data_IF_559723164609
#
_entry.id   IF_559723164609
#
_cell.length_a   1.000
_cell.length_b   1.000
_cell.length_c   1.000
_cell.angle_alpha   90.00
_cell.angle_beta   90.00
_cell.angle_gamma   90.00
#
_symmetry.space_group_name_H-M   'P 1'
#
loop_
_entity.id
_entity.type
_entity.pdbx_description
1 polymer ?
#
# COMPACT_ATOMS: atom_id res chain seq x y z
N UNK A 1 44.78 -41.72 31.29
CA UNK A 1 44.28 -40.64 32.01
C UNK A 1 43.93 -39.60 30.66
N UNK A 2 42.24 -40.02 30.85
CA UNK A 2 41.42 -39.06 29.51
C UNK A 2 41.87 -37.46 30.41
N UNK A 3 41.98 -36.51 28.88
CA UNK A 3 41.86 -35.22 29.62
C UNK A 3 40.64 -34.47 27.91
N UNK A 4 39.87 -34.83 27.76
CA UNK A 4 38.44 -34.34 26.43
C UNK A 4 38.75 -32.83 26.99
N UNK A 5 38.81 -32.34 26.03
CA UNK A 5 38.35 -31.15 26.14
C UNK A 5 37.08 -30.47 25.87
N UNK A 6 36.13 -29.33 26.54
CA UNK A 6 35.33 -28.65 26.59
C UNK A 6 34.87 -27.79 25.89
N UNK A 7 34.36 -28.11 24.59
CA UNK A 7 34.10 -27.09 24.02
C UNK A 7 32.79 -26.27 24.29
N UNK A 8 32.85 -25.56 24.53
CA UNK A 8 31.41 -24.73 24.97
C UNK A 8 30.82 -24.49 24.00
N UNK A 9 29.47 -25.42 23.31
CA UNK A 9 29.15 -24.19 22.11
C UNK A 9 27.74 -23.78 22.83
N UNK A 10 27.56 -22.19 23.04
CA UNK A 10 26.61 -21.66 23.09
C UNK A 10 25.84 -21.68 21.66
N UNK A 11 24.83 -22.38 22.34
CA UNK A 11 23.12 -22.30 21.31
C UNK A 11 22.69 -21.13 22.23
N UNK A 12 22.50 -20.35 21.22
CA UNK A 12 21.58 -19.22 21.22
C UNK A 12 20.43 -19.60 21.17
N UNK A 13 19.30 -20.65 21.76
CA UNK A 13 18.10 -20.17 21.47
C UNK A 13 17.14 -18.67 21.43
N UNK A 14 17.12 -18.70 20.08
CA UNK A 14 16.55 -17.19 19.26
C UNK A 14 15.24 -17.88 19.72
N UNK A 15 14.41 -17.02 20.69
CA UNK A 15 12.99 -16.98 20.79
C UNK A 15 12.25 -16.59 19.09
N UNK A 16 12.00 -17.82 18.57
CA UNK A 16 10.92 -17.27 17.58
C UNK A 16 9.68 -16.79 17.93
N UNK A 17 9.64 -15.17 18.06
CA UNK A 17 8.28 -14.85 18.65
C UNK A 17 7.35 -15.20 17.37
N UNK A 18 6.61 -16.19 18.01
CA UNK A 18 5.07 -16.33 17.01
C UNK A 18 4.83 -15.45 16.84
N UNK A 19 5.04 -14.62 15.97
CA UNK A 19 4.17 -13.10 15.92
C UNK A 19 2.87 -13.97 14.77
N UNK A 20 1.70 -13.86 15.60
CA UNK A 20 0.88 -14.13 15.61
C UNK A 20 -0.05 -13.06 14.54
N UNK A 21 0.49 -14.54 13.21
CA UNK A 21 0.01 -13.92 11.71
C UNK A 21 -1.32 -13.44 11.77
N UNK A 22 -1.82 -12.19 12.44
CA UNK A 22 -3.06 -11.93 12.42
C UNK A 22 -3.72 -12.58 11.67
N UNK A 23 -4.62 -13.68 11.31
CA UNK A 23 -5.18 -14.18 10.62
C UNK A 23 -6.15 -12.92 9.50
N UNK A 24 -5.71 -13.26 8.21
CA UNK A 24 -6.49 -12.70 7.52
C UNK A 24 -7.69 -12.10 7.42
N UNK A 25 -8.41 -10.80 7.45
CA UNK A 25 -9.99 -11.08 7.81
C UNK A 25 -10.96 -12.13 7.04
N UNK A 26 -11.86 -12.49 7.46
CA UNK A 26 -12.39 -13.44 6.77
C UNK A 26 -12.89 -13.25 5.17
N UNK A 27 -12.32 -13.84 4.78
CA UNK A 27 -12.79 -13.77 3.30
C UNK A 27 -11.63 -13.09 2.32
N UNK A 28 -10.54 -12.83 3.10
CA UNK A 28 -9.69 -12.00 2.47
C UNK A 28 -8.05 -13.05 2.81
N UNK A 29 -6.97 -13.23 1.69
CA UNK A 29 -5.73 -13.74 1.93
C UNK A 29 -4.10 -13.17 1.54
N UNK A 30 -3.22 -13.19 1.69
CA UNK A 30 -1.68 -12.31 1.10
C UNK A 30 -2.07 -12.95 -0.19
N UNK A 31 -1.53 -12.25 -1.07
CA UNK A 31 -1.37 -12.20 -2.32
C UNK A 31 -1.06 -13.60 -2.81
N UNK A 32 -1.99 -14.23 -3.89
CA UNK A 32 -1.55 -15.77 -4.64
C UNK A 32 -2.30 -15.40 -5.90
N UNK A 33 -1.02 -14.81 -6.80
CA UNK A 33 -1.72 -14.66 -8.45
C UNK A 33 -0.22 -15.19 -9.12
N UNK A 34 -0.45 -15.44 -9.98
CA UNK A 34 0.60 -16.18 -10.74
C UNK A 34 2.16 -14.91 -10.40
N UNK A 35 3.01 -15.39 -10.48
CA UNK A 35 4.30 -14.89 -10.72
C UNK A 35 4.13 -13.37 -11.61
N UNK A 36 3.26 -12.71 -12.38
CA UNK A 36 3.07 -11.94 -13.02
C UNK A 36 2.82 -10.74 -12.04
N UNK A 37 1.13 -11.17 -11.26
CA UNK A 37 0.63 -10.58 -10.37
C UNK A 37 1.84 -10.03 -9.43
N UNK A 38 2.21 -11.09 -8.36
CA UNK A 38 3.15 -10.41 -7.87
C UNK A 38 3.94 -9.32 -8.00
N UNK A 39 4.95 -9.74 -9.66
CA UNK A 39 5.92 -9.07 -10.26
C UNK A 39 5.16 -7.48 -9.88
N UNK A 40 4.06 -7.64 -10.52
CA UNK A 40 3.33 -6.37 -10.87
C UNK A 40 2.99 -5.06 -9.73
N UNK A 41 2.64 -6.06 -8.82
CA UNK A 41 2.61 -5.96 -7.18
C UNK A 41 3.66 -5.14 -6.58
N UNK A 42 4.81 -5.66 -6.78
CA UNK A 42 6.32 -5.20 -6.00
C UNK A 42 6.76 -4.36 -7.08
N UNK A 43 6.36 -3.80 -8.31
CA UNK A 43 7.12 -2.76 -9.46
C UNK A 43 6.21 -1.60 -8.76
N UNK A 44 4.69 -1.85 -9.03
CA UNK A 44 4.31 -1.00 -8.52
C UNK A 44 3.90 -0.32 -7.11
N UNK A 45 4.66 -1.18 -5.99
CA UNK A 45 4.62 -0.49 -4.65
C UNK A 45 6.42 0.58 -5.02
N UNK A 46 7.07 -0.22 -5.76
CA UNK A 46 8.66 0.04 -5.81
C UNK A 46 8.57 1.85 -6.57
N UNK A 47 7.81 1.60 -7.59
CA UNK A 47 7.17 3.03 -8.32
C UNK A 47 6.77 3.76 -6.77
N UNK A 48 6.04 3.47 -6.48
CA UNK A 48 5.14 4.58 -5.57
C UNK A 48 5.91 5.25 -4.05
N UNK A 49 6.38 4.19 -3.78
CA UNK A 49 8.07 4.93 -3.31
C UNK A 49 8.93 5.67 -3.54
N UNK A 50 9.45 5.29 -5.15
CA UNK A 50 10.43 6.28 -5.73
C UNK A 50 9.35 7.51 -6.04
N UNK A 51 8.03 7.60 -6.76
CA UNK A 51 7.00 8.28 -6.98
C UNK A 51 6.95 9.62 -5.11
N UNK A 52 7.18 9.30 -4.37
CA UNK A 52 7.04 9.70 -2.94
C UNK A 52 8.10 10.41 -3.03
N UNK A 53 9.26 10.04 -2.30
CA UNK A 53 10.50 10.47 -2.60
C UNK A 53 11.43 11.54 -3.73
N UNK A 54 10.39 11.38 -4.82
CA UNK A 54 11.05 12.63 -5.69
C UNK A 54 10.16 13.99 -5.41
N UNK A 55 9.13 13.64 -5.00
CA UNK A 55 8.17 14.72 -5.01
C UNK A 55 8.47 15.32 -3.56
N UNK A 56 8.79 14.49 -2.57
CA UNK A 56 9.18 14.91 -0.93
C UNK A 56 9.86 16.14 -0.73
N UNK A 57 11.27 16.82 -1.93
CA UNK A 57 11.60 18.05 -1.23
C UNK A 57 10.57 19.20 -2.07
N UNK A 58 10.18 18.50 -2.77
CA UNK A 58 9.08 19.73 -3.24
C UNK A 58 7.54 19.72 -2.62
N UNK A 59 7.53 18.93 -2.07
CA UNK A 59 5.75 19.25 -0.77
C UNK A 59 6.71 20.27 -0.05
N UNK A 60 4.84 20.92 0.10
CA UNK A 60 4.73 21.66 1.44
C UNK A 60 5.31 21.13 2.68
N UNK A 61 5.69 22.17 4.01
CA UNK A 61 6.18 20.99 5.32
C UNK A 61 5.13 20.15 5.91
N UNK A 62 3.73 20.70 5.81
CA UNK A 62 3.09 19.48 6.54
C UNK A 62 2.92 17.98 5.25
N UNK A 63 2.62 17.62 3.82
CA UNK A 63 2.97 16.84 3.31
C UNK A 63 4.51 16.10 3.62
N UNK A 64 5.56 16.88 3.21
CA UNK A 64 7.22 16.26 3.55
C UNK A 64 7.26 15.77 4.68
N UNK A 65 6.60 15.92 5.60
CA UNK A 65 6.55 15.09 7.03
C UNK A 65 5.99 13.44 6.90
N UNK A 66 4.39 14.07 6.42
CA UNK A 66 3.81 12.84 5.85
C UNK A 66 4.62 11.99 5.31
N UNK A 67 5.04 12.38 3.81
CA UNK A 67 5.94 11.70 3.19
C UNK A 67 6.51 10.90 3.40
N UNK A 68 7.36 11.21 4.58
CA UNK A 68 8.61 10.10 5.29
C UNK A 68 7.80 8.71 5.41
N UNK A 69 6.68 8.98 6.32
CA UNK A 69 5.78 8.27 7.07
C UNK A 69 5.32 6.80 5.86
N UNK A 70 4.97 7.84 4.86
CA UNK A 70 4.28 7.04 4.05
C UNK A 70 5.33 5.75 3.13
N UNK A 71 6.48 6.62 2.97
CA UNK A 71 7.55 5.72 2.53
C UNK A 71 7.95 4.35 3.22
N UNK A 72 8.01 4.11 4.72
CA UNK A 72 8.12 4.23 5.59
C UNK A 72 7.20 2.36 5.31
N UNK A 73 5.37 3.20 5.21
CA UNK A 73 4.29 2.30 5.07
C UNK A 73 4.69 1.38 3.75
N UNK A 74 4.64 1.99 3.17
CA UNK A 74 4.88 1.47 1.77
C UNK A 74 5.88 0.51 1.44
N UNK A 75 6.61 0.82 2.23
CA UNK A 75 8.68 -0.12 2.01
C UNK A 75 7.96 -1.83 3.20
N UNK A 76 6.93 -1.70 3.87
CA UNK A 76 6.71 -2.73 4.42
C UNK A 76 5.05 -2.95 4.20
N UNK A 77 4.82 -2.62 3.39
CA UNK A 77 3.24 -3.00 2.80
C UNK A 77 2.62 -3.81 2.53
N UNK A 78 1.57 -4.93 3.16
CA UNK A 78 1.03 -6.11 2.50
C UNK A 78 -0.20 -5.92 1.90
N UNK A 79 -0.23 -6.54 1.24
CA UNK A 79 -1.25 -6.71 0.10
C UNK A 79 -2.05 -7.88 0.20
N UNK A 80 -3.21 -8.08 0.62
CA UNK A 80 -4.23 -8.86 0.90
C UNK A 80 -5.85 -9.28 -0.24
N UNK A 81 -5.53 -9.89 -0.95
CA UNK A 81 -6.95 -10.04 -2.22
C UNK A 81 -7.90 -10.78 -1.92
N UNK A 82 -9.31 -10.51 -1.92
CA UNK A 82 -10.31 -10.85 -2.11
C UNK A 82 -10.40 -12.01 -2.84
N UNK A 83 -11.53 -13.28 -1.31
CA UNK A 83 -11.38 -14.17 -2.09
C UNK A 83 -12.39 -15.17 -2.49
N UNK A 84 -13.57 -15.28 -1.42
CA UNK A 84 -14.82 -15.88 -1.16
C UNK A 84 -16.34 -14.49 -1.39
N UNK A 85 -17.22 -14.83 -1.52
CA UNK A 85 -18.42 -14.49 -1.37
C UNK A 85 -18.73 -12.95 -0.81
N UNK A 86 -18.02 -13.16 1.09
CA UNK A 86 -18.23 -12.26 1.79
C UNK A 86 -17.36 -10.83 1.33
N UNK A 87 -16.23 -11.38 1.39
CA UNK A 87 -14.39 -9.96 0.77
C UNK A 87 -15.31 -9.43 -0.32
N UNK A 88 -16.08 -10.05 -1.77
CA UNK A 88 -16.31 -9.56 -2.84
C UNK A 88 -17.45 -8.46 -3.13
N UNK A 89 -18.39 -8.68 -1.47
CA UNK A 89 -19.28 -8.10 -1.51
C UNK A 89 -18.95 -7.08 -0.39
N UNK A 90 -17.94 -6.95 0.61
CA UNK A 90 -17.24 -5.56 0.79
C UNK A 90 -16.56 -4.83 -0.13
N UNK A 91 -15.76 -5.39 -0.74
CA UNK A 91 -15.63 -4.68 -1.95
C UNK A 91 -16.56 -3.88 -3.08
N UNK A 92 -17.13 -4.05 -3.45
CA UNK A 92 -18.54 -3.78 -4.13
C UNK A 92 -19.71 -2.62 -3.58
N UNK A 93 -19.36 -3.10 -1.82
CA UNK A 93 -20.16 -2.11 -1.07
C UNK A 93 -18.83 -0.47 -0.93
N UNK A 94 -18.12 -0.81 -0.91
CA UNK A 94 -17.05 0.33 -0.56
C UNK A 94 -16.80 1.27 -1.35
N UNK A 95 -17.15 1.28 -2.52
CA UNK A 95 -16.94 2.11 -4.00
C UNK A 95 -15.40 2.15 -4.20
N UNK A 96 -14.60 2.06 -3.91
CA UNK A 96 -12.80 1.95 -3.44
C UNK A 96 -12.75 0.37 -3.83
N UNK A 97 -11.46 -0.08 -5.36
CA UNK A 97 -11.33 -0.84 -5.77
C UNK A 97 -9.95 -1.25 -4.28
N UNK A 98 -8.84 -0.46 -3.81
CA UNK A 98 -8.10 -0.53 -3.30
C UNK A 98 -8.56 -0.32 -1.64
N UNK A 99 -8.02 -0.30 -0.12
CA UNK A 99 -8.90 0.27 0.43
C UNK A 99 -8.25 -0.36 2.56
N UNK A 100 -7.05 0.52 2.76
CA UNK A 100 -7.35 0.09 4.41
C UNK A 100 -8.03 -0.10 5.35
N UNK A 101 -7.99 -0.76 6.30
CA UNK A 101 -9.07 -1.33 7.02
C UNK A 101 -8.74 -0.48 8.80
N UNK A 102 -9.61 0.18 8.91
CA UNK A 102 -8.81 1.41 10.28
C UNK A 102 -8.38 -0.09 11.19
N UNK A 103 -9.30 -0.96 11.52
CA UNK A 103 -9.36 -1.70 12.57
C UNK A 103 -7.64 -2.67 12.17
N UNK A 104 -7.41 -2.59 10.80
CA UNK A 104 -6.10 -3.65 10.16
C UNK A 104 -5.09 -2.51 9.62
N UNK A 105 -4.36 -1.19 10.07
CA UNK A 105 -4.12 -0.31 9.23
C UNK A 105 -2.62 -0.82 8.75
N UNK A 106 -2.53 -2.04 8.58
CA UNK A 106 -1.14 -2.39 8.20
C UNK A 106 -1.26 -3.27 6.73
N UNK A 107 -2.51 -3.51 6.62
CA UNK A 107 -2.28 -4.07 5.45
C UNK A 107 -3.56 -3.29 4.20
N UNK A 108 -3.14 -3.28 2.68
CA UNK A 108 -3.79 -2.95 1.87
C UNK A 108 -4.44 -4.20 0.94
N UNK A 109 -6.10 -4.28 1.38
CA UNK A 109 -7.03 -4.81 1.01
C UNK A 109 -7.36 -4.70 -0.91
N UNK A 110 -7.07 -5.98 -1.46
CA UNK A 110 -7.22 -5.33 -2.87
C UNK A 110 -8.05 -6.19 -3.37
N UNK A 111 -9.25 -5.68 -4.33
CA UNK A 111 -10.67 -5.85 -4.97
C UNK A 111 -10.67 -6.79 -6.40
N UNK A 112 -11.56 -7.82 -6.53
CA UNK A 112 -11.49 -8.07 -7.71
C UNK A 112 -11.12 -7.50 -9.04
N UNK A 113 -11.73 -6.24 -8.80
CA UNK A 113 -11.62 -5.51 -10.22
C UNK A 113 -10.34 -4.55 -10.41
N UNK A 114 -9.66 -4.61 -9.13
CA UNK A 114 -7.79 -4.09 -9.43
C UNK A 114 -7.52 -5.20 -10.20
N UNK A 115 -7.59 -6.72 -9.72
CA UNK A 115 -6.83 -7.48 -10.35
C UNK A 115 -6.69 -7.85 -11.76
N UNK A 116 -7.12 -7.41 -12.50
CA UNK A 116 -7.30 -7.49 -13.84
C UNK A 116 -5.84 -6.51 -14.21
N UNK A 117 -5.60 -5.29 -13.59
CA UNK A 117 -4.39 -3.92 -13.77
C UNK A 117 -3.14 -5.43 -13.00
N UNK A 118 -3.31 -5.83 -12.15
CA UNK A 118 -2.17 -6.10 -11.85
C UNK A 118 -1.40 -7.76 -12.32
N UNK A 119 -1.61 -7.94 -13.08
CA UNK A 119 -1.89 -9.47 -14.23
C UNK A 119 -1.45 -8.60 -15.69
N UNK A 120 -1.61 -7.45 -15.57
CA UNK A 120 -0.68 -6.76 -16.94
C UNK A 120 0.62 -6.19 -16.90
N UNK A 121 1.81 -6.65 -16.85
CA UNK A 121 3.02 -6.11 -16.33
C UNK A 121 3.44 -4.97 -17.23
N UNK A 122 2.19 -3.94 -17.81
CA UNK A 122 2.59 -2.90 -18.55
C UNK A 122 3.29 -1.34 -17.58
N UNK A 123 3.85 -0.44 -18.52
CA UNK A 123 3.92 0.38 -17.62
C UNK A 123 2.26 1.03 -17.13
N UNK A 124 1.82 1.16 -17.71
CA UNK A 124 0.26 1.83 -17.55
C UNK A 124 -0.19 1.47 -16.54
N UNK A 125 -0.05 0.34 -16.43
CA UNK A 125 -0.85 -0.49 -15.46
C UNK A 125 -0.16 -0.90 -14.05
N UNK A 126 0.93 -0.80 -13.87
CA UNK A 126 2.19 -0.50 -12.63
C UNK A 126 1.41 0.68 -12.13
N UNK A 127 2.06 2.08 -12.86
CA UNK A 127 1.76 3.05 -12.96
C UNK A 127 0.48 3.74 -12.15
N UNK A 128 -0.75 2.66 -12.69
CA UNK A 128 -2.11 2.81 -11.82
C UNK A 128 -2.23 2.45 -10.31
N UNK A 129 -1.33 1.47 -10.41
CA UNK A 129 -1.26 0.82 -8.82
C UNK A 129 -0.42 1.34 -7.88
N UNK A 130 0.29 2.05 -8.63
CA UNK A 130 1.42 2.51 -7.49
C UNK A 130 0.53 3.99 -7.13
N UNK A 131 0.05 4.95 -8.03
CA UNK A 131 -1.01 5.97 -7.84
C UNK A 131 -1.60 5.53 -6.64
N UNK A 132 -2.65 4.06 -6.72
CA UNK A 132 -3.70 3.56 -5.69
C UNK A 132 -2.72 2.99 -4.36
N UNK A 133 -1.09 3.18 -4.65
CA UNK A 133 -0.79 2.67 -3.58
C UNK A 133 -0.28 4.05 -2.59
N UNK A 134 0.05 4.93 -3.63
CA UNK A 134 0.00 6.04 -2.89
C UNK A 134 -0.80 6.94 -1.68
N UNK A 135 -1.80 6.84 -1.87
CA UNK A 135 -3.31 6.79 -1.82
C UNK A 135 -3.38 6.46 -0.45
N UNK A 136 -3.76 4.79 -0.68
CA UNK A 136 -3.99 3.98 0.62
C UNK A 136 -2.53 4.19 1.83
N UNK A 137 -1.31 4.09 1.42
CA UNK A 137 -0.30 4.12 2.22
C UNK A 137 -0.38 5.81 3.11
N UNK A 138 -1.21 6.97 2.76
CA UNK A 138 -1.54 7.41 3.70
C UNK A 138 -2.53 7.26 4.86
N UNK A 139 -3.52 6.09 4.31
CA UNK A 139 -4.04 5.30 5.63
C UNK A 139 -3.07 4.49 6.07
N UNK A 140 -2.76 3.87 6.00
CA UNK A 140 -1.05 3.30 6.51
C UNK A 140 -0.39 3.90 7.67
N UNK A 141 -0.28 5.33 7.00
CA UNK A 141 0.75 6.37 7.88
C UNK A 141 -0.83 6.89 8.95
N UNK A 142 -1.78 6.52 9.30
CA UNK A 142 -2.90 6.36 10.28
C UNK A 142 -3.85 7.78 10.05
N UNK A 143 -3.41 7.96 9.03
CA UNK A 143 -4.39 9.07 8.74
C UNK A 143 -5.54 8.47 7.63
N UNK A 144 -7.11 8.35 8.19
CA UNK A 144 -8.10 7.36 7.79
C UNK A 144 -8.69 8.93 6.62
N UNK A 145 -8.66 10.35 6.83
CA UNK A 145 -9.42 10.88 6.14
C UNK A 145 -9.17 11.04 4.26
N UNK A 146 -10.01 9.76 3.72
CA UNK A 146 -9.90 10.04 2.13
C UNK A 146 -9.57 11.42 1.31
N UNK A 147 -10.08 12.44 1.77
CA UNK A 147 -9.75 13.92 1.48
C UNK A 147 -7.99 14.26 1.18
N UNK A 148 -7.51 14.07 2.53
CA UNK A 148 -6.14 13.78 2.99
C UNK A 148 -5.40 12.94 1.93
N UNK A 149 -5.72 11.46 1.88
CA UNK A 149 -4.83 10.55 0.89
C UNK A 149 -5.12 10.98 -0.26
N UNK A 150 -6.52 11.97 -0.56
CA UNK A 150 -6.11 12.08 -1.94
C UNK A 150 -5.45 13.14 -2.65
N UNK A 151 -5.27 14.48 -1.59
CA UNK A 151 -4.88 15.47 -1.73
C UNK A 151 -3.36 15.43 -1.64
N UNK A 152 -2.86 14.66 -0.79
CA UNK A 152 -1.10 14.14 -1.06
C UNK A 152 -1.21 13.37 -2.00
N UNK A 153 -1.62 12.27 -2.69
CA UNK A 153 -1.72 11.53 -3.67
C UNK A 153 -1.19 12.45 -5.11
N UNK A 154 -2.56 13.64 -5.23
CA UNK A 154 -2.14 14.45 -6.03
C UNK A 154 -1.43 15.50 -5.77
N UNK A 155 -0.64 15.28 -4.92
CA UNK A 155 0.29 16.89 -4.95
C UNK A 155 1.65 15.74 -4.87
N UNK A 156 1.66 14.40 -4.84
CA UNK A 156 2.62 13.39 -5.54
C UNK A 156 2.90 13.24 -6.77
N UNK A 157 1.52 13.16 -7.27
CA UNK A 157 1.37 12.89 -8.94
C UNK A 157 1.77 14.53 -9.85
N UNK A 158 1.42 15.32 -9.57
CA UNK A 158 1.75 16.58 -10.27
C UNK A 158 3.16 16.98 -9.92
N UNK A 159 3.96 16.34 -8.76
CA UNK A 159 5.86 16.55 -9.10
C UNK A 159 6.11 15.84 -10.15
N UNK A 160 5.97 14.19 -10.42
CA UNK A 160 6.33 13.28 -10.64
C UNK A 160 6.19 12.90 -11.97
N UNK A 161 4.88 11.95 -12.68
CA UNK A 161 4.53 11.82 -13.82
C UNK A 161 2.81 12.72 -14.10
N UNK A 162 2.94 13.50 -13.49
CA UNK A 162 1.74 14.90 -14.02
C UNK A 162 0.55 13.92 -13.43
N UNK A 163 -0.63 14.57 -13.35
CA UNK A 163 -2.35 14.32 -13.53
C UNK A 163 -2.53 13.14 -14.11
N UNK A 164 -1.81 12.72 -15.43
CA UNK A 164 -2.34 11.85 -16.49
C UNK A 164 -2.44 11.02 -16.66
N UNK A 165 -1.75 10.43 -14.93
CA UNK A 165 -1.93 8.74 -14.16
C UNK A 165 -3.50 8.42 -14.45
N UNK A 166 -4.76 7.56 -14.97
CA UNK A 166 -5.70 7.55 -14.80
C UNK A 166 -5.87 6.77 -13.52
N UNK A 167 -5.00 6.48 -12.32
CA UNK A 167 -5.11 5.71 -11.26
C UNK A 167 -6.19 6.02 -10.10
N UNK A 168 -6.46 7.49 -10.17
CA UNK A 168 -7.28 8.16 -10.01
C UNK A 168 -8.51 7.31 -9.97
N UNK A 169 -8.75 6.46 -10.72
CA UNK A 169 -10.28 6.18 -10.72
C UNK A 169 -10.55 4.71 -10.05
N UNK A 170 -9.22 3.68 -9.19
CA UNK A 170 -9.28 2.86 -8.50
C UNK A 170 -9.46 3.40 -7.39
N UNK A 171 -9.08 4.31 -7.01
CA UNK A 171 -8.94 5.09 -5.61
C UNK A 171 -10.46 5.90 -5.03
N UNK A 172 -11.17 6.16 -6.12
CA UNK A 172 -12.48 7.54 -6.17
C UNK A 172 -14.02 6.45 -5.21
N UNK A 173 -14.14 6.93 -4.57
CA UNK A 173 -15.68 6.89 -3.66
C UNK A 173 -15.79 8.51 -3.23
N UNK A 174 -14.95 9.55 -2.44
CA UNK A 174 -15.05 10.74 -1.63
C UNK A 174 -15.11 11.72 -2.70
N UNK A 175 -16.68 12.72 -2.90
CA UNK A 175 -16.72 13.79 -3.15
C UNK A 175 -16.05 14.89 -2.29
N UNK A 176 -14.66 14.82 -2.45
CA UNK A 176 -13.60 15.94 -1.39
C UNK A 176 -13.79 17.34 -2.20
N UNK A 177 -14.60 18.02 -1.22
CA UNK A 177 -14.72 19.71 -2.05
C UNK A 177 -13.02 20.32 -1.49
N UNK A 178 -12.10 20.66 -2.54
CA UNK A 178 -10.92 21.19 -2.49
C UNK A 178 -11.00 21.84 -1.91
N UNK A 179 -9.87 21.46 -0.72
CA UNK A 179 -9.24 22.72 0.11
C UNK A 179 -8.19 24.04 -0.72
N UNK A 180 -8.92 24.93 -1.39
CA UNK A 180 -7.90 25.78 -1.88
C UNK A 180 -7.71 25.78 -3.05
N UNK A 181 -8.76 25.80 -4.04
CA UNK A 181 -8.75 26.00 -5.38
C UNK A 181 -9.95 26.88 -6.30
N UNK A 182 -9.96 28.54 -5.78
CA UNK A 182 -10.39 29.66 -5.98
C UNK A 182 -11.68 30.50 -5.27
N UNK A 183 -10.29 31.02 -4.79
CA UNK A 183 -10.88 32.48 -4.51
C UNK A 183 -9.51 34.01 -4.41
N UNK A 184 -9.16 33.91 -5.99
CA UNK A 184 -8.14 34.87 -6.13
C UNK A 184 -8.35 34.73 -7.67
#
# INVERSE_FOLDING_TARGET
>A
MNRFQILIIVVSAGLASSASAALPGPGFRPLPGSAVEQQTYLRSRALAVQLVREAQPTLDYADRSLARRVIDELASARFLVSTDRQSRQLCQSRRYSLFVNAARPDVIHVCDDVRPHARRPDADAVSRLAQGFVHEAVHLAGDMDECVAMDFELAVMRRTIGIRSQGSLISYGAQCRRRGLGAR
#
